data_IF_843910773736
#
_entry.id   IF_843910773736
#
_cell.length_a   1.000
_cell.length_b   1.000
_cell.length_c   1.000
_cell.angle_alpha   90.00
_cell.angle_beta   90.00
_cell.angle_gamma   90.00
#
_symmetry.space_group_name_H-M   'P 1'
#
loop_
_entity.id
_entity.type
_entity.pdbx_description
1 polymer ?
#
# COMPACT_ATOMS: atom_id res chain seq x y z
N UNK A 1 43.86 -25.13 -50.20
CA UNK A 1 43.99 -24.02 -49.33
C UNK A 1 43.20 -22.62 -48.79
N UNK A 2 42.19 -23.16 -48.37
CA UNK A 2 41.46 -22.23 -47.76
C UNK A 2 41.74 -21.91 -46.12
N UNK A 3 42.68 -21.22 -45.43
CA UNK A 3 42.61 -20.93 -44.17
C UNK A 3 41.15 -20.25 -43.89
N UNK A 4 40.06 -21.15 -43.00
CA UNK A 4 39.06 -20.59 -42.39
C UNK A 4 39.34 -19.99 -40.80
N UNK A 5 39.84 -18.72 -41.22
CA UNK A 5 39.67 -17.45 -39.40
C UNK A 5 38.48 -18.85 -38.41
N UNK A 6 39.02 -19.51 -37.52
CA UNK A 6 38.19 -19.68 -36.84
C UNK A 6 38.61 -18.74 -35.75
N UNK A 7 37.66 -17.45 -35.78
CA UNK A 7 37.21 -16.46 -34.86
C UNK A 7 37.29 -17.36 -33.58
N UNK A 8 38.67 -16.84 -32.79
CA UNK A 8 38.93 -17.48 -31.42
C UNK A 8 37.35 -16.49 -30.22
N UNK A 9 36.32 -17.49 -30.76
CA UNK A 9 34.93 -17.15 -29.84
C UNK A 9 35.81 -17.05 -28.25
N UNK A 10 36.02 -15.87 -27.23
CA UNK A 10 36.73 -15.30 -26.19
C UNK A 10 35.43 -16.22 -25.57
N UNK A 11 36.08 -17.12 -24.47
CA UNK A 11 35.33 -18.21 -23.90
C UNK A 11 34.51 -17.01 -22.63
N UNK A 12 33.07 -16.49 -22.92
CA UNK A 12 32.85 -15.99 -21.99
C UNK A 12 31.98 -16.65 -21.03
N UNK A 13 32.06 -16.68 -19.73
CA UNK A 13 30.94 -17.31 -18.78
C UNK A 13 29.79 -16.62 -18.47
N UNK A 14 28.87 -17.18 -18.66
CA UNK A 14 27.89 -16.36 -17.97
C UNK A 14 26.78 -17.40 -16.90
N UNK A 15 26.34 -16.68 -16.03
CA UNK A 15 25.98 -16.51 -14.93
C UNK A 15 24.28 -17.08 -15.26
N UNK A 16 23.62 -18.23 -14.74
CA UNK A 16 22.05 -18.48 -15.11
C UNK A 16 21.35 -18.24 -13.60
N UNK A 17 20.24 -17.82 -14.04
CA UNK A 17 19.30 -17.72 -12.62
C UNK A 17 18.12 -18.02 -12.87
N UNK A 18 16.89 -18.74 -12.41
CA UNK A 18 15.62 -19.13 -12.05
C UNK A 18 15.06 -20.08 -12.91
N UNK A 19 16.13 -21.33 -13.28
CA UNK A 19 16.38 -22.21 -13.68
C UNK A 19 15.97 -23.88 -13.10
N UNK A 20 17.01 -23.48 -11.88
CA UNK A 20 17.03 -24.70 -11.05
C UNK A 20 18.54 -24.55 -9.91
N UNK A 21 18.12 -24.76 -8.62
CA UNK A 21 18.99 -24.68 -7.50
C UNK A 21 20.50 -25.51 -7.84
N UNK A 22 21.02 -26.30 -8.88
CA UNK A 22 22.00 -26.80 -9.06
C UNK A 22 22.84 -25.80 -10.35
N UNK A 23 21.87 -24.68 -10.83
CA UNK A 23 22.08 -24.01 -12.29
C UNK A 23 22.64 -22.74 -11.45
N UNK A 24 21.62 -22.35 -10.70
CA UNK A 24 21.18 -20.98 -10.52
C UNK A 24 22.89 -20.57 -9.60
N UNK A 25 23.26 -19.09 -10.48
CA UNK A 25 24.28 -18.70 -10.19
C UNK A 25 25.77 -18.88 -10.64
N UNK A 26 25.81 -20.20 -10.88
CA UNK A 26 26.88 -21.01 -11.75
C UNK A 26 27.50 -20.47 -12.83
N UNK A 27 28.67 -20.29 -12.96
CA UNK A 27 29.19 -19.73 -14.60
C UNK A 27 29.34 -21.08 -15.38
N UNK A 28 28.83 -20.37 -16.61
CA UNK A 28 28.22 -21.74 -17.54
C UNK A 28 28.64 -21.13 -18.80
N UNK A 29 29.45 -21.89 -19.40
CA UNK A 29 30.39 -21.80 -21.26
C UNK A 29 29.42 -22.36 -22.16
N UNK A 30 28.11 -21.70 -22.53
CA UNK A 30 27.37 -22.28 -23.31
C UNK A 30 28.58 -21.97 -24.83
N UNK A 31 28.57 -22.84 -25.44
CA UNK A 31 29.16 -23.63 -26.70
C UNK A 31 28.09 -22.24 -27.72
N UNK A 32 26.85 -22.22 -27.86
CA UNK A 32 26.01 -21.52 -28.29
C UNK A 32 25.81 -19.95 -28.14
N UNK A 33 26.05 -18.92 -29.24
CA UNK A 33 26.12 -17.77 -28.65
C UNK A 33 24.98 -17.34 -28.53
N UNK A 34 23.62 -17.47 -29.31
CA UNK A 34 22.23 -17.44 -28.95
C UNK A 34 21.92 -17.35 -27.46
N UNK A 35 22.10 -17.92 -26.33
CA UNK A 35 22.60 -17.84 -24.91
C UNK A 35 22.96 -16.96 -24.23
N UNK A 36 24.31 -16.05 -24.73
CA UNK A 36 25.14 -14.71 -24.57
C UNK A 36 24.04 -13.75 -24.84
N UNK A 37 23.63 -13.96 -26.09
CA UNK A 37 22.25 -13.02 -27.09
C UNK A 37 21.27 -12.70 -25.48
N UNK A 38 20.91 -13.76 -24.94
CA UNK A 38 19.90 -13.46 -23.88
C UNK A 38 20.09 -12.95 -21.98
N UNK A 39 21.59 -12.77 -22.16
CA UNK A 39 22.38 -12.25 -20.83
C UNK A 39 21.37 -10.67 -20.89
N UNK A 40 20.99 -10.50 -19.43
CA UNK A 40 20.70 -9.30 -19.40
C UNK A 40 21.85 -8.36 -19.31
N UNK A 41 21.79 -6.91 -20.16
CA UNK A 41 23.04 -6.61 -20.43
C UNK A 41 23.13 -5.31 -19.28
N UNK A 42 22.40 -5.49 -18.07
CA UNK A 42 22.64 -4.85 -16.98
C UNK A 42 23.71 -5.49 -16.08
N UNK A 43 23.52 -6.90 -15.50
CA UNK A 43 23.79 -7.54 -14.80
C UNK A 43 25.00 -8.61 -15.17
N UNK A 44 24.71 -9.17 -16.66
CA UNK A 44 25.25 -10.12 -17.65
C UNK A 44 24.70 -11.53 -16.87
N UNK A 45 23.29 -11.59 -16.33
CA UNK A 45 22.84 -12.85 -16.20
C UNK A 45 21.54 -13.30 -16.95
N UNK A 46 21.93 -14.67 -17.28
CA UNK A 46 20.94 -15.00 -18.42
C UNK A 46 19.54 -15.68 -17.24
N UNK A 47 18.43 -15.23 -17.52
CA UNK A 47 17.29 -14.83 -16.66
C UNK A 47 16.39 -16.33 -17.40
N UNK A 48 15.10 -17.02 -16.26
CA UNK A 48 14.37 -17.93 -17.04
C UNK A 48 13.52 -17.06 -17.84
N UNK A 49 13.19 -15.57 -17.12
CA UNK A 49 12.38 -14.59 -17.75
C UNK A 49 13.10 -13.37 -18.25
N UNK A 50 13.05 -12.77 -19.28
CA UNK A 50 13.60 -11.54 -19.71
C UNK A 50 12.61 -10.49 -20.54
N UNK A 51 12.92 -9.03 -20.51
CA UNK A 51 12.53 -8.70 -21.48
C UNK A 51 13.50 -7.90 -22.57
N UNK A 52 13.30 -7.65 -23.83
CA UNK A 52 13.51 -7.20 -25.11
C UNK A 52 13.85 -5.91 -25.44
N UNK A 53 14.12 -5.14 -25.38
CA UNK A 53 13.87 -3.65 -25.54
C UNK A 53 13.40 -3.07 -26.74
N UNK A 54 13.15 -2.31 -27.54
CA UNK A 54 12.95 -1.81 -28.96
C UNK A 54 14.46 -1.73 -29.42
N UNK A 55 15.61 -1.59 -28.72
CA UNK A 55 17.24 -1.20 -29.37
C UNK A 55 17.88 -2.49 -29.06
N UNK A 56 16.88 -3.41 -29.14
CA UNK A 56 17.41 -4.74 -29.28
C UNK A 56 18.24 -5.15 -27.68
N UNK A 57 18.28 -4.37 -26.48
CA UNK A 57 18.69 -4.86 -25.31
C UNK A 57 18.10 -6.03 -24.90
N UNK A 58 18.38 -6.92 -24.29
CA UNK A 58 18.04 -7.29 -23.56
C UNK A 58 18.00 -7.38 -21.52
N UNK A 59 17.16 -7.67 -20.85
CA UNK A 59 16.91 -6.97 -19.23
C UNK A 59 16.40 -8.12 -18.73
N UNK A 60 16.91 -7.90 -17.72
CA UNK A 60 15.92 -9.08 -16.51
C UNK A 60 15.13 -8.41 -15.97
N UNK A 61 13.89 -8.83 -15.19
CA UNK A 61 12.95 -7.98 -15.08
C UNK A 61 12.88 -7.47 -13.69
N UNK A 62 14.18 -7.90 -12.71
CA UNK A 62 14.38 -6.76 -11.57
C UNK A 62 15.38 -5.53 -12.27
N UNK A 63 16.38 -5.97 -13.54
CA UNK A 63 16.47 -4.82 -14.11
C UNK A 63 15.66 -3.74 -14.82
N UNK A 64 14.89 -4.71 -15.38
CA UNK A 64 13.92 -3.90 -16.68
C UNK A 64 12.92 -3.02 -15.28
N UNK A 65 12.43 -3.21 -14.11
CA UNK A 65 11.81 -2.77 -13.01
C UNK A 65 12.60 -1.80 -12.20
N UNK A 66 14.16 -1.71 -12.24
CA UNK A 66 14.97 -0.17 -12.15
C UNK A 66 14.86 0.54 -12.99
N UNK A 67 15.03 0.60 -14.16
CA UNK A 67 14.68 1.23 -15.45
C UNK A 67 13.15 2.11 -15.68
N UNK A 68 12.50 1.51 -15.18
CA UNK A 68 11.08 1.78 -15.43
C UNK A 68 11.25 3.13 -13.89
N UNK A 69 11.39 2.48 -12.62
CA UNK A 69 11.29 3.63 -11.72
C UNK A 69 12.40 4.42 -11.81
N UNK A 70 13.28 4.67 -12.92
CA UNK A 70 14.21 5.79 -13.42
C UNK A 70 13.65 6.68 -14.43
N UNK A 71 12.72 6.34 -15.36
CA UNK A 71 12.56 7.23 -15.98
C UNK A 71 12.27 6.25 -17.88
N UNK A 72 12.53 4.88 -17.39
CA UNK A 72 12.15 4.53 -18.70
C UNK A 72 13.04 4.27 -19.78
N UNK A 73 14.27 4.77 -19.47
CA UNK A 73 15.38 4.61 -20.52
C UNK A 73 16.37 3.46 -20.49
N UNK A 74 16.88 2.93 -21.39
CA UNK A 74 18.03 2.03 -21.52
C UNK A 74 19.25 2.18 -21.17
N UNK A 75 19.62 1.26 -19.92
CA UNK A 75 21.02 1.49 -19.39
C UNK A 75 22.13 1.21 -20.61
N UNK A 76 22.04 1.11 -21.60
CA UNK A 76 23.28 0.97 -22.65
C UNK A 76 23.28 2.14 -23.62
N UNK A 77 22.18 2.70 -24.42
CA UNK A 77 22.06 3.13 -25.39
C UNK A 77 21.35 4.92 -24.86
N UNK A 78 20.47 4.77 -23.74
CA UNK A 78 19.60 5.76 -23.00
C UNK A 78 18.76 5.83 -23.85
N UNK A 79 18.40 5.21 -24.90
CA UNK A 79 16.98 5.26 -25.92
C UNK A 79 16.09 4.93 -24.70
N UNK A 80 14.87 5.67 -24.81
CA UNK A 80 13.39 5.61 -23.99
C UNK A 80 12.50 4.56 -24.99
N UNK A 81 11.61 3.79 -23.59
CA UNK A 81 10.94 2.13 -24.58
C UNK A 81 9.88 2.73 -23.32
N UNK A 82 8.59 2.07 -24.46
CA UNK A 82 7.35 1.69 -23.30
C UNK A 82 7.26 0.56 -23.46
N UNK A 83 6.38 0.30 -22.15
CA UNK A 83 6.17 -1.24 -21.68
C UNK A 83 5.51 -2.09 -22.83
N UNK A 84 4.52 -1.14 -23.30
CA UNK A 84 3.91 -1.99 -24.70
C UNK A 84 4.62 -2.97 -26.13
N UNK A 85 5.55 -2.09 -26.07
CA UNK A 85 6.56 -2.20 -27.02
C UNK A 85 7.84 -3.47 -26.97
N UNK A 86 7.70 -4.03 -25.59
CA UNK A 86 8.36 -5.08 -24.79
C UNK A 86 8.67 -5.83 -25.37
N UNK A 87 9.66 -7.08 -26.05
CA UNK A 87 9.14 -8.45 -26.65
C UNK A 87 9.87 -9.28 -24.84
N UNK A 88 8.48 -10.02 -24.21
CA UNK A 88 9.17 -11.13 -23.58
C UNK A 88 9.59 -12.14 -24.01
N UNK A 89 10.74 -12.23 -23.67
CA UNK A 89 11.51 -13.71 -23.67
C UNK A 89 11.65 -14.43 -22.85
N UNK A 90 10.99 -15.54 -22.44
CA UNK A 90 10.39 -16.96 -21.76
C UNK A 90 11.55 -18.13 -22.08
N UNK A 91 12.25 -18.72 -21.11
CA UNK A 91 13.34 -19.78 -21.83
C UNK A 91 12.88 -21.08 -20.76
N UNK A 92 12.74 -22.34 -21.64
CA UNK A 92 12.67 -23.46 -20.75
C UNK A 92 13.48 -23.52 -19.99
N UNK A 93 13.29 -24.45 -18.40
CA UNK A 93 14.67 -25.24 -17.61
C UNK A 93 15.14 -25.88 -18.82
N UNK A 94 14.55 -27.37 -19.21
CA UNK A 94 14.58 -28.12 -20.29
C UNK A 94 15.59 -27.34 -21.23
N UNK A 95 14.98 -26.68 -22.20
CA UNK A 95 16.23 -25.95 -23.12
C UNK A 95 17.51 -25.50 -22.14
N UNK A 96 17.27 -24.97 -21.72
CA UNK A 96 18.97 -24.58 -20.99
C UNK A 96 19.80 -25.99 -20.25
N UNK A 97 19.21 -26.72 -19.60
CA UNK A 97 20.01 -27.60 -19.44
C UNK A 97 20.72 -28.73 -20.56
N UNK A 98 19.51 -29.35 -21.54
CA UNK A 98 20.24 -29.65 -22.56
C UNK A 98 21.01 -29.05 -23.80
N UNK A 99 21.72 -27.77 -23.24
CA UNK A 99 22.98 -27.07 -24.49
C UNK A 99 23.79 -27.43 -23.91
N UNK A 100 24.94 -27.40 -25.02
CA UNK A 100 26.54 -27.86 -24.48
C UNK A 100 26.91 -27.05 -23.57
N UNK A 101 28.16 -27.46 -22.94
CA UNK A 101 28.37 -26.61 -22.31
C UNK A 101 29.70 -27.32 -22.15
N UNK A 102 31.00 -26.22 -21.92
CA UNK A 102 32.21 -27.03 -22.16
C UNK A 102 32.71 -26.94 -20.41
N UNK A 103 33.36 -27.44 -19.91
CA UNK A 103 34.01 -27.50 -19.02
C UNK A 103 34.42 -26.49 -17.79
N UNK A 104 34.31 -26.11 -16.87
CA UNK A 104 35.03 -24.42 -16.39
C UNK A 104 36.62 -24.58 -16.01
N UNK A 105 37.29 -26.31 -16.36
CA UNK A 105 38.63 -25.70 -16.24
C UNK A 105 39.25 -25.83 -17.98
N UNK A 106 38.02 -25.60 -18.78
CA UNK A 106 38.15 -25.42 -20.16
C UNK A 106 39.99 -24.13 -20.38
N UNK A 107 39.61 -23.04 -19.43
CA UNK A 107 40.90 -22.25 -19.99
C UNK A 107 42.34 -22.76 -19.46
N UNK A 108 41.96 -23.95 -18.59
CA UNK A 108 43.42 -24.97 -18.13
C UNK A 108 43.81 -26.10 -19.06
N UNK A 109 42.81 -25.85 -20.12
CA UNK A 109 42.93 -27.03 -21.29
C UNK A 109 42.37 -28.12 -21.80
N UNK A 110 41.55 -28.25 -20.66
CA UNK A 110 40.06 -29.23 -20.40
C UNK A 110 38.98 -29.14 -21.46
N UNK A 111 39.26 -30.29 -23.07
CA UNK A 111 38.41 -30.25 -23.96
C UNK A 111 37.04 -30.51 -23.85
N UNK A 112 36.37 -30.77 -22.59
CA UNK A 112 35.44 -31.52 -22.27
C UNK A 112 34.36 -30.69 -22.77
N UNK A 113 33.21 -30.76 -23.66
CA UNK A 113 31.73 -30.39 -23.87
C UNK A 113 30.80 -31.44 -23.88
N UNK A 114 29.86 -30.91 -23.02
CA UNK A 114 28.83 -31.69 -22.79
C UNK A 114 27.53 -31.52 -22.24
N UNK A 115 26.24 -32.27 -22.02
CA UNK A 115 25.13 -31.10 -21.60
C UNK A 115 25.41 -31.34 -19.65
N UNK A 116 24.70 -30.34 -18.94
CA UNK A 116 25.59 -30.01 -17.50
C UNK A 116 24.99 -31.02 -16.85
N UNK A 117 24.36 -32.26 -17.25
CA UNK A 117 24.12 -33.15 -16.34
C UNK A 117 25.87 -34.34 -16.40
N UNK A 118 26.30 -34.71 -17.61
CA UNK A 118 27.38 -34.85 -17.51
C UNK A 118 28.50 -34.21 -17.33
N UNK A 119 28.34 -32.37 -17.58
CA UNK A 119 29.20 -31.82 -16.59
C UNK A 119 30.16 -31.88 -15.19
N UNK A 120 28.60 -32.33 -14.59
CA UNK A 120 29.21 -32.32 -13.32
C UNK A 120 29.84 -33.79 -12.87
N UNK A 121 29.45 -34.94 -13.56
CA UNK A 121 30.04 -35.88 -13.29
C UNK A 121 31.46 -36.18 -13.64
N UNK A 122 31.62 -35.30 -15.20
CA UNK A 122 33.26 -34.92 -15.31
C UNK A 122 34.09 -34.72 -14.62
N UNK A 123 33.26 -32.98 -13.94
CA UNK A 123 34.18 -32.04 -13.05
C UNK A 123 34.70 -32.73 -11.87
N UNK A 124 34.11 -33.76 -11.57
CA UNK A 124 34.65 -34.35 -9.90
C UNK A 124 36.06 -35.35 -10.72
N UNK A 125 36.34 -35.38 -11.85
CA UNK A 125 37.50 -36.36 -12.29
C UNK A 125 37.86 -35.78 -13.43
N UNK A 126 37.86 -34.44 -13.13
CA UNK A 126 38.88 -33.69 -14.25
C UNK A 126 40.07 -33.07 -13.53
N UNK A 127 41.02 -34.11 -14.47
CA UNK A 127 42.42 -33.68 -14.24
C UNK A 127 43.30 -32.27 -14.33
N UNK A 128 42.72 -31.59 -15.12
CA UNK A 128 42.92 -30.06 -15.40
C UNK A 128 42.36 -28.71 -14.45
N UNK A 129 42.03 -29.51 -13.13
CA UNK A 129 41.73 -28.96 -11.79
C UNK A 129 43.19 -28.27 -11.68
N UNK A 130 42.74 -26.60 -11.41
CA UNK A 130 43.84 -26.23 -10.74
C UNK A 130 44.04 -26.62 -9.33
N UNK A 131 45.21 -27.03 -8.56
CA UNK A 131 45.06 -27.17 -7.55
C UNK A 131 46.57 -26.61 -6.82
N UNK A 132 46.64 -25.85 -5.37
CA UNK A 132 47.71 -25.15 -4.90
C UNK A 132 48.70 -26.62 -4.59
N UNK A 133 50.10 -26.82 -4.97
CA UNK A 133 51.24 -27.75 -4.36
C UNK A 133 51.28 -27.71 -2.72
N UNK A 134 51.02 -28.37 -1.89
CA UNK A 134 51.05 -28.39 -0.34
C UNK A 134 52.61 -27.95 -0.60
N UNK A 135 53.52 -28.33 -0.92
CA UNK A 135 55.22 -27.81 -1.30
C UNK A 135 55.07 -26.68 -0.95
N UNK A 136 55.19 -26.40 -2.35
CA UNK A 136 56.13 -25.07 -2.54
C UNK A 136 54.36 -23.80 -2.71
N UNK A 137 53.04 -24.19 -2.95
CA UNK A 137 52.38 -23.55 -2.80
C UNK A 137 51.47 -23.33 -4.32
N UNK A 138 52.81 -23.64 -5.62
CA UNK A 138 52.25 -22.72 -6.75
C UNK A 138 51.26 -23.99 -7.40
N UNK A 139 50.31 -23.10 -8.24
CA UNK A 139 49.35 -23.60 -8.53
C UNK A 139 49.96 -24.46 -9.98
N UNK A 140 48.96 -26.16 -9.68
CA UNK A 140 49.63 -26.57 -10.84
C UNK A 140 48.27 -27.95 -11.35
N UNK A 141 48.28 -28.29 -12.08
CA UNK A 141 46.87 -28.82 -12.59
C UNK A 141 47.53 -30.32 -11.78
N UNK A 142 45.91 -30.88 -11.70
CA UNK A 142 46.23 -32.01 -10.83
C UNK A 142 46.56 -33.54 -11.53
N UNK A 143 46.52 -33.17 -12.99
CA UNK A 143 47.18 -34.97 -13.59
C UNK A 143 48.63 -34.18 -13.37
N UNK A 144 49.21 -32.62 -13.64
CA UNK A 144 50.70 -32.62 -13.34
C UNK A 144 51.01 -32.56 -12.17
N UNK A 145 50.85 -32.85 -11.03
CA UNK A 145 51.19 -32.77 -9.83
C UNK A 145 52.16 -33.68 -8.98
N UNK A 146 52.02 -35.09 -9.92
CA UNK A 146 53.33 -35.89 -9.62
C UNK A 146 54.34 -35.71 -10.97
N UNK A 147 54.42 -34.87 -12.14
CA UNK A 147 55.46 -34.57 -12.57
C UNK A 147 55.85 -33.40 -12.38
N UNK A 148 54.78 -32.80 -11.71
CA UNK A 148 55.59 -31.60 -10.63
C UNK A 148 56.59 -31.86 -9.54
N UNK A 149 56.38 -32.68 -8.81
CA UNK A 149 57.30 -33.53 -7.81
C UNK A 149 58.37 -34.05 -8.04
N UNK A 150 58.18 -34.47 -9.43
CA UNK A 150 59.28 -35.24 -10.22
C UNK A 150 60.59 -34.74 -10.45
N UNK A 151 59.92 -32.83 -11.18
CA UNK A 151 60.72 -32.05 -12.06
C UNK A 151 61.42 -31.42 -10.90
N UNK A 152 61.66 -31.59 -9.20
CA UNK A 152 61.99 -30.80 -8.18
C UNK A 152 61.40 -29.74 -7.84
N UNK A 153 60.23 -30.13 -6.84
CA UNK A 153 59.64 -29.66 -6.18
C UNK A 153 60.48 -29.31 -5.64
N UNK A 154 60.21 -28.09 -5.23
CA UNK A 154 61.23 -27.26 -3.97
C UNK A 154 60.28 -27.09 -2.67
N UNK A 155 60.60 -28.40 -2.12
CA UNK A 155 60.77 -28.23 -0.45
C UNK A 155 60.81 -26.65 -0.26
N UNK A 156 59.94 -26.18 0.59
CA UNK A 156 60.91 -24.69 1.21
C UNK A 156 61.26 -25.02 2.63
N UNK A 157 62.77 -25.62 2.18
CA UNK A 157 63.91 -26.02 2.70
C UNK A 157 64.84 -25.28 2.88
N UNK A 158 64.44 -23.92 4.16
CA UNK A 158 65.42 -23.34 5.09
C UNK A 158 66.49 -23.70 4.94
N UNK A 159 67.51 -24.38 4.04
CA UNK A 159 68.97 -24.30 4.28
C UNK A 159 69.58 -23.17 4.36
N UNK A 160 69.28 -22.43 5.59
CA UNK A 160 70.42 -21.42 6.17
C UNK A 160 72.22 -22.30 5.96
N UNK A 161 72.46 -21.74 5.11
CA UNK A 161 73.86 -21.87 4.72
C UNK A 161 74.33 -20.58 5.09
N UNK A 162 75.12 -19.57 5.75
CA UNK A 162 75.32 -18.37 6.12
C UNK A 162 76.73 -17.98 5.37
N UNK A 163 75.99 -17.53 4.08
CA UNK A 163 77.35 -16.29 3.73
C UNK A 163 76.68 -15.21 3.52
N UNK A 164 77.59 -14.14 4.56
CA UNK A 164 77.02 -12.79 4.83
C UNK A 164 77.55 -11.68 2.92
N UNK A 165 76.17 -11.96 2.78
CA UNK A 165 75.86 -11.08 1.46
C UNK A 165 74.66 -10.48 2.09
N UNK A 166 74.53 -8.77 1.42
CA UNK A 166 73.48 -8.07 1.14
C UNK A 166 71.77 -9.11 0.83
N UNK A 167 72.08 -9.98 0.35
CA UNK A 167 71.04 -10.48 -0.25
C UNK A 167 70.25 -11.18 1.03
N UNK A 168 71.20 -11.25 2.11
CA UNK A 168 70.40 -12.28 3.08
C UNK A 168 69.38 -11.77 4.20
N UNK A 169 69.27 -10.02 3.75
CA UNK A 169 68.25 -9.52 4.51
C UNK A 169 66.73 -9.26 3.89
N UNK A 170 66.86 -8.93 2.99
CA UNK A 170 65.54 -8.92 1.97
C UNK A 170 64.90 -10.35 1.84
N UNK A 171 65.71 -11.52 2.09
CA UNK A 171 64.72 -12.88 2.61
C UNK A 171 64.27 -12.92 3.73
N UNK A 172 65.23 -12.38 4.84
CA UNK A 172 64.49 -12.49 6.44
C UNK A 172 63.05 -11.38 6.48
N UNK A 173 63.29 -10.06 5.60
CA UNK A 173 62.30 -9.06 5.91
C UNK A 173 60.77 -9.69 5.02
N UNK A 174 61.25 -10.58 3.47
CA UNK A 174 59.67 -11.23 3.15
C UNK A 174 59.09 -12.55 3.60
N UNK A 175 60.18 -13.31 4.79
CA UNK A 175 59.88 -14.21 5.72
C UNK A 175 59.00 -13.61 6.50
N UNK A 176 59.32 -12.66 7.46
CA UNK A 176 58.53 -11.41 8.74
C UNK A 176 57.17 -11.53 7.91
N UNK A 177 57.05 -11.01 6.75
CA UNK A 177 55.95 -10.72 6.15
C UNK A 177 55.02 -11.42 5.55
N UNK A 178 55.53 -12.57 5.03
CA UNK A 178 54.69 -13.74 5.03
C UNK A 178 54.28 -14.39 6.30
N UNK A 179 55.14 -14.23 7.18
CA UNK A 179 54.15 -14.82 8.43
C UNK A 179 53.33 -13.83 9.31
N UNK A 180 53.78 -12.41 9.31
CA UNK A 180 52.27 -11.76 9.35
C UNK A 180 51.12 -11.92 8.37
N UNK A 181 51.09 -11.84 6.97
CA UNK A 181 49.94 -11.97 6.51
C UNK A 181 49.09 -13.75 6.81
N UNK A 182 50.01 -14.35 7.32
CA UNK A 182 49.60 -15.84 7.77
C UNK A 182 48.73 -15.85 8.70
N UNK A 183 49.61 -14.70 9.87
CA UNK A 183 48.85 -14.29 10.95
C UNK A 183 47.14 -13.75 11.29
N UNK A 184 47.33 -12.51 9.59
CA UNK A 184 45.96 -11.60 9.61
C UNK A 184 45.30 -12.26 8.92
N UNK A 185 45.77 -13.30 8.03
CA UNK A 185 44.56 -14.34 7.26
C UNK A 185 44.01 -14.90 8.48
N UNK A 186 44.57 -15.61 9.43
CA UNK A 186 44.31 -16.39 10.65
C UNK A 186 43.15 -15.60 11.66
N UNK A 187 43.53 -14.43 12.02
CA UNK A 187 42.66 -13.36 12.07
C UNK A 187 41.05 -13.09 11.09
N UNK A 188 41.37 -12.45 10.09
CA UNK A 188 40.40 -12.47 9.12
C UNK A 188 39.43 -14.00 9.32
N UNK A 189 40.12 -15.08 9.33
CA UNK A 189 39.07 -16.65 9.04
C UNK A 189 38.37 -16.52 10.61
N UNK A 190 38.61 -16.38 12.15
CA UNK A 190 37.80 -15.79 13.40
C UNK A 190 37.21 -15.19 13.06
N UNK A 191 37.12 -13.70 12.74
CA UNK A 191 35.99 -12.58 12.06
C UNK A 191 34.87 -12.97 11.75
N UNK A 192 35.68 -14.13 10.30
CA UNK A 192 34.57 -14.61 9.50
C UNK A 192 33.78 -15.96 10.41
N UNK A 193 34.48 -16.59 10.66
CA UNK A 193 33.49 -17.28 11.84
C UNK A 193 32.40 -16.78 12.49
N UNK A 194 32.74 -15.95 13.50
CA UNK A 194 32.46 -14.84 14.39
C UNK A 194 30.86 -14.64 14.04
N UNK A 195 31.60 -13.59 12.68
CA UNK A 195 30.24 -12.80 11.70
C UNK A 195 29.38 -14.00 11.69
N UNK A 196 29.59 -15.04 10.83
CA UNK A 196 28.70 -16.14 10.62
C UNK A 196 27.73 -16.05 12.07
N UNK A 197 28.22 -16.33 13.16
CA UNK A 197 27.34 -16.92 14.05
C UNK A 197 26.88 -15.73 14.49
N UNK A 198 26.95 -14.79 14.73
CA UNK A 198 25.91 -13.50 14.75
C UNK A 198 25.16 -13.37 13.58
N UNK A 199 25.20 -13.62 12.68
CA UNK A 199 24.02 -13.99 11.52
C UNK A 199 23.38 -14.35 11.78
N UNK A 200 23.68 -15.95 11.84
CA UNK A 200 22.77 -17.14 12.15
C UNK A 200 21.81 -16.62 13.43
N UNK A 201 22.68 -16.01 14.78
CA UNK A 201 21.77 -15.91 15.84
C UNK A 201 20.86 -14.50 15.61
N UNK A 202 20.94 -13.33 14.77
CA UNK A 202 20.29 -12.52 14.39
C UNK A 202 19.25 -13.44 13.56
N UNK A 203 19.31 -14.09 12.61
CA UNK A 203 18.38 -14.34 11.73
C UNK A 203 17.31 -15.21 12.68
N UNK A 204 18.06 -15.86 13.74
CA UNK A 204 16.73 -16.19 14.52
C UNK A 204 15.79 -15.63 15.43
N UNK A 205 16.95 -14.60 15.96
CA UNK A 205 15.86 -13.34 16.75
C UNK A 205 14.76 -12.45 16.10
N UNK A 206 15.20 -12.25 14.23
CA UNK A 206 14.40 -12.05 13.59
C UNK A 206 12.91 -12.76 13.24
N UNK A 207 13.40 -14.12 13.09
CA UNK A 207 12.36 -15.08 13.01
C UNK A 207 11.31 -15.17 14.03
N UNK A 208 11.97 -15.30 15.54
CA UNK A 208 10.93 -15.34 16.69
C UNK A 208 9.92 -13.39 17.08
N UNK A 209 10.97 -12.97 16.53
CA UNK A 209 10.07 -11.15 16.73
C UNK A 209 9.26 -11.17 15.84
N UNK A 210 9.22 -11.89 14.36
CA UNK A 210 8.41 -12.00 13.52
C UNK A 210 7.05 -12.66 13.89
N UNK A 211 7.19 -13.69 14.29
CA UNK A 211 6.40 -14.38 14.54
C UNK A 211 6.01 -14.03 16.12
N UNK A 212 6.00 -13.02 16.64
CA UNK A 212 5.38 -12.46 18.12
C UNK A 212 4.99 -11.23 17.37
N UNK A 213 5.22 -10.51 16.37
CA UNK A 213 4.87 -9.32 15.65
C UNK A 213 2.54 -10.06 14.91
N UNK A 214 3.08 -11.08 14.04
CA UNK A 214 2.33 -12.07 13.96
C UNK A 214 1.27 -12.25 14.65
N UNK A 215 1.38 -12.73 15.50
CA UNK A 215 0.61 -13.12 17.22
C UNK A 215 0.12 -12.05 17.31
N UNK A 216 0.26 -10.96 17.62
CA UNK A 216 -0.01 -9.74 18.50
C UNK A 216 -1.16 -9.18 17.39
N UNK A 217 -0.65 -8.98 16.10
CA UNK A 217 -1.12 -8.20 15.14
C UNK A 217 -2.65 -9.12 14.50
N UNK A 218 -2.75 -10.64 14.85
CA UNK A 218 -3.87 -11.31 14.53
C UNK A 218 -4.66 -11.12 15.69
N UNK A 219 -4.18 -10.88 16.79
CA UNK A 219 -4.60 -10.78 18.42
C UNK A 219 -5.68 -9.29 18.66
N UNK A 220 -4.73 -8.13 17.82
CA UNK A 220 -5.39 -6.88 17.80
C UNK A 220 -6.58 -6.73 17.06
N UNK A 221 -6.40 -7.74 15.24
CA UNK A 221 -7.18 -7.55 14.34
C UNK A 221 -8.41 -8.23 15.12
N UNK A 222 -8.30 -8.96 15.89
CA UNK A 222 -9.71 -9.84 16.37
C UNK A 222 -10.73 -9.07 17.15
N UNK A 223 -10.01 -8.48 17.94
CA UNK A 223 -10.37 -7.14 18.86
C UNK A 223 -10.97 -6.82 18.11
N UNK A 224 -10.26 -5.62 17.21
CA UNK A 224 -11.17 -4.44 15.97
C UNK A 224 -11.93 -4.98 15.40
N UNK A 225 -12.01 -6.73 15.00
CA UNK A 225 -13.70 -7.08 14.06
C UNK A 225 -14.39 -7.15 15.16
N UNK A 226 -14.35 -7.91 16.25
CA UNK A 226 -15.67 -8.07 17.31
C UNK A 226 -16.71 -6.58 17.83
N UNK A 227 -15.13 -5.56 18.14
CA UNK A 227 -16.04 -3.89 18.06
C UNK A 227 -16.78 -3.15 16.69
N UNK A 228 -15.90 -3.68 15.75
CA UNK A 228 -16.75 -3.40 14.58
C UNK A 228 -17.90 -4.26 14.54
N UNK A 229 -18.27 -5.24 14.82
CA UNK A 229 -19.57 -6.13 14.72
C UNK A 229 -20.41 -6.04 15.59
N UNK A 230 -19.79 -5.00 16.94
CA UNK A 230 -20.88 -4.27 18.13
C UNK A 230 -21.41 -3.11 17.39
N UNK A 231 -20.84 -2.63 16.61
CA UNK A 231 -21.26 -0.87 16.33
C UNK A 231 -22.73 -1.25 15.87
N UNK A 232 -23.19 -2.08 15.15
CA UNK A 232 -24.34 -2.15 14.23
C UNK A 232 -25.81 -2.16 15.02
N UNK A 233 -25.31 -3.43 16.00
CA UNK A 233 -26.39 -3.39 17.28
C UNK A 233 -26.47 -1.90 18.24
N UNK A 234 -25.47 -1.14 18.48
CA UNK A 234 -25.35 0.33 18.75
C UNK A 234 -26.22 1.09 18.56
N UNK A 235 -25.64 1.42 17.08
CA UNK A 235 -26.78 2.11 15.84
C UNK A 235 -28.26 1.91 15.77
N UNK A 236 -28.57 0.50 15.71
CA UNK A 236 -29.45 0.35 15.92
C UNK A 236 -30.73 0.57 17.08
N UNK A 237 -30.07 0.46 18.30
CA UNK A 237 -30.59 1.09 19.55
C UNK A 237 -30.61 2.74 19.52
N UNK A 238 -29.39 3.10 19.41
CA UNK A 238 -29.84 4.49 19.39
C UNK A 238 -30.29 5.26 18.45
N UNK A 239 -30.88 4.54 17.51
CA UNK A 239 -31.72 4.83 16.21
C UNK A 239 -33.31 4.46 16.75
N UNK A 240 -32.94 3.50 17.30
CA UNK A 240 -34.43 3.67 18.22
C UNK A 240 -34.53 4.29 19.01
N UNK A 241 -34.41 4.64 20.24
CA UNK A 241 -34.35 6.09 20.65
C UNK A 241 -34.55 7.29 20.15
N UNK A 242 -33.62 7.33 19.20
CA UNK A 242 -33.93 9.01 18.86
C UNK A 242 -35.18 8.68 17.96
N UNK A 243 -35.85 7.73 17.00
CA UNK A 243 -36.91 7.75 15.87
C UNK A 243 -38.22 7.53 17.06
N UNK A 244 -38.44 6.49 18.09
CA UNK A 244 -39.35 6.02 18.61
C UNK A 244 -39.60 7.12 20.31
N UNK A 245 -38.80 6.56 21.25
CA UNK A 245 -38.41 6.77 22.14
C UNK A 245 -38.79 8.62 22.60
N UNK A 246 -37.99 9.22 22.14
CA UNK A 246 -37.87 10.63 22.30
C UNK A 246 -38.87 11.05 21.77
N UNK A 247 -39.53 11.21 20.45
CA UNK A 247 -40.34 11.53 19.52
C UNK A 247 -41.87 11.27 20.80
N UNK A 248 -42.09 10.40 21.15
CA UNK A 248 -43.05 9.69 21.98
C UNK A 248 -42.84 10.41 23.67
N UNK A 249 -42.09 10.46 23.89
CA UNK A 249 -41.52 11.40 25.42
C UNK A 249 -42.02 13.12 24.81
N UNK A 250 -41.74 13.33 24.05
CA UNK A 250 -41.74 14.71 23.81
C UNK A 250 -43.52 15.10 23.43
N UNK A 251 -44.13 14.21 22.71
CA UNK A 251 -45.49 13.74 22.34
C UNK A 251 -46.25 14.25 23.81
N UNK A 252 -45.92 12.99 24.74
CA UNK A 252 -46.66 12.80 26.08
C UNK A 252 -46.43 14.08 27.06
N UNK A 253 -45.28 14.85 27.20
CA UNK A 253 -44.84 16.02 27.53
C UNK A 253 -45.98 17.02 26.75
N UNK A 254 -45.82 17.22 25.59
CA UNK A 254 -46.88 18.18 25.33
C UNK A 254 -48.25 18.33 25.46
N UNK A 255 -48.69 17.07 25.40
CA UNK A 255 -50.33 16.32 25.78
C UNK A 255 -50.72 17.03 27.13
N UNK A 256 -49.25 17.10 28.36
CA UNK A 256 -49.20 17.46 29.17
C UNK A 256 -49.74 18.79 29.46
N UNK A 257 -48.86 19.44 28.98
CA UNK A 257 -48.58 21.11 28.73
C UNK A 257 -50.11 21.65 28.46
N UNK A 258 -50.23 21.33 27.28
CA UNK A 258 -51.54 21.08 26.90
C UNK A 258 -52.85 21.54 27.50
N UNK A 259 -52.88 19.99 28.26
CA UNK A 259 -53.65 19.59 29.29
C UNK A 259 -54.14 20.90 30.17
N UNK A 260 -53.15 20.91 30.83
CA UNK A 260 -52.91 21.81 31.83
C UNK A 260 -53.16 23.64 31.31
N UNK A 261 -52.37 24.04 30.19
CA UNK A 261 -53.12 25.13 29.91
C UNK A 261 -54.25 25.13 29.70
N UNK A 262 -55.46 24.38 28.92
CA UNK A 262 -56.67 24.41 28.50
C UNK A 262 -57.37 24.07 30.19
N UNK A 263 -56.63 24.04 30.82
CA UNK A 263 -57.55 23.68 32.29
C UNK A 263 -57.35 25.32 33.24
N UNK A 264 -56.22 25.82 32.89
CA UNK A 264 -56.29 27.09 33.42
C UNK A 264 -56.86 27.90 32.42
N UNK A 265 -56.99 28.04 31.10
CA UNK A 265 -57.81 28.80 30.81
C UNK A 265 -58.96 28.70 30.77
N UNK A 266 -59.47 27.73 30.67
CA UNK A 266 -61.45 27.21 31.22
C UNK A 266 -61.78 27.94 32.67
N UNK A 267 -60.27 27.69 33.76
CA UNK A 267 -60.57 28.54 34.62
C UNK A 267 -60.50 29.93 35.25
N UNK A 268 -59.80 30.51 34.00
CA UNK A 268 -59.86 31.85 34.59
C UNK A 268 -61.34 32.56 33.34
N UNK A 269 -61.45 31.57 32.14
CA UNK A 269 -63.26 31.95 31.74
C UNK A 269 -64.01 32.10 32.31
N UNK A 270 -64.13 31.04 33.11
CA UNK A 270 -64.79 31.07 34.44
C UNK A 270 -65.03 31.51 35.24
N UNK A 271 -63.89 32.05 35.75
CA UNK A 271 -63.59 33.51 36.53
C UNK A 271 -64.57 34.66 35.63
N UNK A 272 -63.92 34.82 34.53
CA UNK A 272 -65.30 35.97 33.55
C UNK A 272 -66.20 36.16 33.73
N UNK A 273 -66.65 34.89 33.53
CA UNK A 273 -68.31 34.92 33.10
C UNK A 273 -69.07 34.97 34.44
N UNK A 274 -68.37 35.32 35.89
CA UNK A 274 -69.23 36.01 36.85
C UNK A 274 -69.00 37.20 37.26
N UNK A 275 -68.44 37.75 35.92
CA UNK A 275 -68.37 39.00 36.27
C UNK A 275 -70.06 39.30 34.67
N UNK A 276 -70.72 40.44 35.13
CA UNK A 276 -71.86 40.80 34.53
C UNK A 276 -71.99 41.41 33.70
N UNK A 277 -71.86 41.61 32.46
CA UNK A 277 -71.20 42.73 31.53
C UNK A 277 -71.35 43.93 31.98
N UNK A 278 -70.82 44.89 32.67
CA UNK A 278 -71.07 46.16 33.25
C UNK A 278 -71.75 47.26 32.33
N UNK A 279 -71.42 47.02 30.71
CA UNK A 279 -71.71 48.23 29.81
C UNK A 279 -72.74 46.93 28.73
N UNK A 280 -73.81 47.30 28.07
CA UNK A 280 -74.34 46.66 27.02
C UNK A 280 -74.26 48.03 25.92
N UNK A 281 -73.88 47.81 24.80
CA UNK A 281 -73.93 48.39 23.59
C UNK A 281 -74.95 48.07 22.38
N UNK A 282 -75.99 48.97 21.97
CA UNK A 282 -76.46 48.36 21.01
C UNK A 282 -76.59 48.99 19.60
N UNK A 283 -76.65 48.58 18.59
CA UNK A 283 -76.15 48.95 17.58
C UNK A 283 -77.58 48.73 16.31
N UNK A 284 -77.77 50.29 16.14
CA UNK A 284 -79.12 50.28 15.28
C UNK A 284 -78.36 49.71 13.64
N UNK A 285 -78.91 48.50 13.03
CA UNK A 285 -78.14 48.21 11.91
C UNK A 285 -79.31 49.29 11.09
N UNK A 286 -79.17 49.20 9.59
CA UNK A 286 -79.67 50.25 9.09
C UNK A 286 -80.33 51.79 8.97
N UNK A 287 -79.49 52.27 9.93
CA UNK A 287 -79.79 53.90 10.55
C UNK A 287 -79.82 54.98 9.47
N UNK A 288 -78.97 54.61 8.65
CA UNK A 288 -79.21 55.62 7.09
C UNK A 288 -80.18 55.79 6.39
N UNK A 289 -81.05 54.20 6.42
CA UNK A 289 -82.21 54.16 5.40
C UNK A 289 -83.36 54.17 6.37
N UNK A 290 -82.99 54.62 8.10
CA UNK A 290 -84.12 55.01 8.64
C UNK A 290 -84.51 56.34 8.66
N UNK A 291 -83.18 57.00 8.49
CA UNK A 291 -82.85 58.46 8.45
C UNK A 291 -83.82 59.28 7.34
N UNK A 292 -83.28 58.39 5.80
CA UNK A 292 -84.06 58.73 4.70
C UNK A 292 -85.34 58.55 4.57
N UNK A 293 -85.58 57.49 5.35
CA UNK A 293 -87.14 57.25 5.36
C UNK A 293 -87.79 58.29 6.28
N UNK A 294 -87.30 58.33 7.30
CA UNK A 294 -87.83 59.58 8.38
C UNK A 294 -88.01 61.10 7.43
N UNK A 295 -86.74 61.77 6.83
CA UNK A 295 -86.75 62.76 6.09
C UNK A 295 -87.98 62.91 5.37
N UNK A 296 -88.58 61.64 4.02
CA UNK A 296 -89.54 61.62 3.26
C UNK A 296 -90.89 61.72 3.71
N UNK A 297 -91.08 60.50 4.68
CA UNK A 297 -92.36 60.56 5.42
C UNK A 297 -92.50 61.65 6.63
N UNK A 298 -91.51 62.58 7.21
CA UNK A 298 -92.06 63.00 8.22
C UNK A 298 -91.60 62.63 9.83
N UNK A 299 -92.15 60.77 9.38
CA UNK A 299 -91.72 60.24 10.87
C UNK A 299 -91.33 58.75 10.55
N UNK A 300 -90.48 58.17 11.50
CA UNK A 300 -90.47 56.88 11.29
C UNK A 300 -90.08 56.16 12.72
N UNK A 301 -90.53 54.83 12.70
CA UNK A 301 -89.88 54.24 13.86
C UNK A 301 -89.41 52.57 13.66
N UNK A 302 -88.50 52.14 14.72
CA UNK A 302 -87.92 50.59 14.24
C UNK A 302 -87.76 50.02 15.47
N UNK A 303 -87.80 49.08 15.20
CA UNK A 303 -88.34 48.33 17.16
C UNK A 303 -87.42 47.05 16.60
N UNK A 304 -86.13 47.22 17.46
CA UNK A 304 -85.18 46.11 17.48
C UNK A 304 -85.31 44.61 18.35
N UNK A 305 -84.43 43.54 17.98
CA UNK A 305 -85.34 42.71 18.46
C UNK A 305 -85.19 42.44 19.99
N UNK A 306 -86.31 41.61 20.89
CA UNK A 306 -86.08 41.76 21.51
C UNK A 306 -84.83 40.70 22.25
N UNK A 307 -84.45 41.32 23.73
CA UNK A 307 -82.59 40.02 24.10
C UNK A 307 -83.39 40.64 25.40
N UNK A 308 -82.58 38.99 26.54
CA UNK A 308 -83.06 38.87 27.86
C UNK A 308 -81.60 39.70 28.46
N UNK A 309 -82.21 40.23 29.15
CA UNK A 309 -81.11 41.34 29.75
C UNK A 309 -81.52 40.96 31.10
N UNK A 310 -80.72 40.24 31.80
CA UNK A 310 -81.02 39.96 33.45
C UNK A 310 -82.10 39.47 34.00
N UNK A 311 -82.86 39.09 33.01
CA UNK A 311 -84.03 38.25 33.15
C UNK A 311 -85.19 39.08 33.27
N UNK A 312 -84.90 40.22 32.61
CA UNK A 312 -85.78 40.80 31.77
C UNK A 312 -85.89 40.86 30.44
N UNK A 313 -86.81 40.44 29.36
CA UNK A 313 -86.98 41.19 28.23
C UNK A 313 -86.69 42.17 27.50
N UNK A 314 -85.94 42.53 26.74
CA UNK A 314 -85.91 44.45 26.53
C UNK A 314 -85.32 44.32 24.99
N UNK A 315 -86.31 45.50 24.62
CA UNK A 315 -86.06 45.38 22.93
C UNK A 315 -85.79 47.16 22.72
N UNK A 316 -85.26 47.54 22.04
CA UNK A 316 -85.03 49.11 21.77
C UNK A 316 -86.03 49.85 20.64
N UNK A 317 -86.92 50.75 21.05
CA UNK A 317 -87.56 51.52 20.00
C UNK A 317 -86.74 52.96 19.51
N UNK A 318 -86.84 53.31 18.57
CA UNK A 318 -86.05 54.03 17.92
C UNK A 318 -87.19 54.69 17.29
N UNK A 319 -87.56 56.09 17.20
CA UNK A 319 -88.50 57.15 16.88
C UNK A 319 -87.34 58.28 16.23
N UNK A 320 -87.71 58.63 15.06
CA UNK A 320 -87.00 59.73 13.75
C UNK A 320 -88.49 60.62 13.52
N UNK A 321 -88.33 61.60 14.15
CA UNK A 321 -89.25 62.61 13.69
C UNK A 321 -88.44 64.20 12.71
N UNK A 322 -89.10 64.29 11.67
CA UNK A 322 -88.45 65.56 10.96
C UNK A 322 -88.96 66.88 11.44
N UNK A 323 -87.48 67.18 12.12
CA UNK A 323 -88.31 69.15 12.67
C UNK A 323 -88.06 69.80 11.61
N UNK A 324 -88.97 70.40 11.42
CA UNK A 324 -88.72 71.62 10.38
C UNK A 324 -88.17 72.87 10.86
N UNK A 325 -86.92 73.57 10.99
CA UNK A 325 -86.69 74.60 10.92
C UNK A 325 -86.70 75.62 10.11
N UNK A 326 -87.74 76.38 9.95
CA UNK A 326 -87.88 77.98 10.22
C UNK A 326 -88.95 77.97 10.24
N UNK A 327 -89.59 78.80 11.02
CA UNK A 327 -89.88 80.72 11.75
C UNK A 327 -90.93 81.11 11.70
N UNK A 328 -91.72 81.70 11.88
CA UNK A 328 -93.06 82.49 11.70
C UNK A 328 -92.86 84.09 11.13
N UNK A 329 -92.40 84.20 9.62
CA UNK A 329 -92.70 84.87 9.12
C UNK A 329 -93.80 84.09 8.01
N UNK A 330 -94.84 83.39 8.33
CA UNK A 330 -96.52 84.04 8.91
C UNK A 330 -97.02 84.20 7.03
N UNK A 331 -97.39 83.23 6.47
CA UNK A 331 -98.67 83.60 5.44
C UNK A 331 -99.05 82.11 5.14
#
# INVERSE_FOLDING_TARGET
MGGGDHAQVEATFFRVADFSDILDWRPMMFQEPVIAQRACALCGVVYKTAVRLPCAHTLCTKCHAQCVDKGSACPVDQEPFCEEDLEKLELSAEYILNHKVACWNAPSGCSFIGTKASLLDHYKECGFSVVPCCLCRSSVLQCDILEHFQSGCITREVKCVPSNSPATEELKDISAAYLEMKRATGRISQDVMSLQTNLNQCSENITLEEAKCRVQRKAEASTLHDEIKRLPEQLKDLSTICTTQVPEAMQVALQAATADYKKHVSKELSLLSLSKPMRVHWYIEGWADLEKQARESGFKSLYGPESNMYGYSVSLSVELEREDDEVPFSC
#
